data_IF_746916186226
#
_entry.id   IF_746916186226
#
_cell.length_a   1.000
_cell.length_b   1.000
_cell.length_c   1.000
_cell.angle_alpha   90.00
_cell.angle_beta   90.00
_cell.angle_gamma   90.00
#
_symmetry.space_group_name_H-M   'P 1'
#
loop_
_entity.id
_entity.type
_entity.pdbx_description
1 polymer ?
#
# COMPACT_ATOMS: atom_id res chain seq x y z
N UNK A 1 10.06 -17.53 -12.45
CA UNK A 1 9.08 -17.96 -12.78
C UNK A 1 8.01 -16.64 -12.59
N UNK A 2 7.29 -16.44 -13.32
CA UNK A 2 6.05 -15.50 -12.64
C UNK A 2 5.07 -15.89 -11.92
N UNK A 3 4.66 -15.40 -10.90
CA UNK A 3 3.60 -15.71 -9.60
C UNK A 3 2.45 -16.38 -10.12
N UNK A 4 2.02 -17.87 -10.24
CA UNK A 4 0.92 -18.41 -10.22
C UNK A 4 -0.37 -17.85 -9.54
N UNK A 5 -1.23 -17.17 -9.89
CA UNK A 5 -2.96 -16.41 -9.54
C UNK A 5 -2.54 -15.48 -9.51
N UNK A 6 -1.34 -14.57 -9.58
CA UNK A 6 -1.40 -13.25 -9.26
C UNK A 6 -2.78 -12.53 -10.21
N UNK A 7 -3.32 -12.77 -10.99
CA UNK A 7 -4.46 -12.55 -11.82
C UNK A 7 -5.87 -12.31 -10.93
N UNK A 8 -6.10 -13.13 -9.54
CA UNK A 8 -7.15 -13.06 -8.49
C UNK A 8 -6.41 -11.86 -7.71
N UNK A 9 -5.91 -11.19 -7.77
CA UNK A 9 -5.90 -10.01 -7.12
C UNK A 9 -7.12 -9.45 -6.56
N UNK A 10 -7.55 -8.71 -5.43
CA UNK A 10 -8.32 -7.75 -4.96
C UNK A 10 -8.17 -7.30 -3.26
N UNK A 11 -8.17 -6.08 -3.02
CA UNK A 11 -8.70 -5.46 -1.94
C UNK A 11 -8.67 -3.89 -2.03
N UNK A 12 -9.05 -3.80 -0.93
CA UNK A 12 -9.46 -2.43 0.19
C UNK A 12 -8.60 -1.32 0.25
N UNK A 13 -8.30 -0.29 0.97
CA UNK A 13 -8.29 0.16 1.90
C UNK A 13 -9.03 0.87 2.69
N UNK A 14 -8.98 1.02 4.07
CA UNK A 14 -9.54 1.75 4.68
C UNK A 14 -8.98 3.42 5.30
N UNK A 15 -9.34 4.01 4.98
CA UNK A 15 -8.59 5.80 5.06
C UNK A 15 -8.96 6.05 6.76
N UNK A 16 -8.06 6.23 7.31
CA UNK A 16 -8.01 6.33 8.94
C UNK A 16 -6.36 6.94 9.50
N UNK A 17 -6.29 7.06 10.58
CA UNK A 17 -4.67 7.49 10.94
C UNK A 17 -5.14 7.00 12.88
N UNK A 18 -4.76 5.68 12.90
CA UNK A 18 -4.67 4.95 14.33
C UNK A 18 -3.04 5.58 14.95
N UNK A 19 -2.09 5.94 14.75
CA UNK A 19 -1.08 6.36 15.09
C UNK A 19 -0.63 7.41 16.01
N UNK A 20 -1.59 8.24 16.20
CA UNK A 20 -1.72 9.85 16.69
C UNK A 20 -3.33 9.55 17.89
N UNK A 21 -4.03 8.58 17.53
CA UNK A 21 -5.36 8.23 18.78
C UNK A 21 -6.65 9.24 17.97
N UNK A 22 -7.20 9.73 18.73
CA UNK A 22 -8.57 10.73 17.65
C UNK A 22 -8.09 11.81 18.25
N UNK A 23 -7.84 12.61 16.60
CA UNK A 23 -7.12 13.80 16.79
C UNK A 23 -7.84 14.52 15.57
N UNK A 24 -7.97 15.38 14.53
CA UNK A 24 -8.24 16.15 13.29
C UNK A 24 -7.95 15.93 11.82
N UNK A 25 -7.18 14.48 11.39
CA UNK A 25 -6.01 14.63 10.32
C UNK A 25 -6.65 12.66 10.37
N UNK A 26 -7.41 11.96 10.67
CA UNK A 26 -7.64 10.79 10.24
C UNK A 26 -8.23 10.77 8.72
N UNK A 27 -7.74 11.83 7.58
CA UNK A 27 -7.91 11.64 6.29
C UNK A 27 -5.96 11.25 5.89
N UNK A 28 -5.11 11.40 7.37
CA UNK A 28 -3.41 11.16 6.85
C UNK A 28 -3.51 9.67 6.78
N UNK A 29 -4.25 8.67 6.66
CA UNK A 29 -3.80 7.02 7.07
C UNK A 29 -4.54 6.42 6.35
N UNK A 30 -3.52 5.12 5.61
CA UNK A 30 -4.97 4.22 4.77
C UNK A 30 -4.52 2.99 5.26
N UNK A 31 -5.07 1.44 5.68
CA UNK A 31 -4.80 0.52 6.28
C UNK A 31 -5.51 -0.69 5.12
N UNK A 32 -5.17 -1.17 4.73
CA UNK A 32 -5.70 -2.87 4.42
C UNK A 32 -6.81 -3.57 4.75
N UNK A 33 -7.80 -2.67 5.74
CA UNK A 33 -8.94 -3.37 6.50
C UNK A 33 -10.20 -2.58 6.61
N UNK A 34 -11.46 -3.54 7.15
CA UNK A 34 -12.58 -3.08 6.97
C UNK A 34 -12.88 -2.16 8.26
N UNK A 35 -14.10 -2.46 8.59
CA UNK A 35 -14.78 -1.22 9.52
C UNK A 35 -14.63 -2.43 10.62
N UNK A 36 -14.37 -3.37 10.64
CA UNK A 36 -14.79 -4.55 11.35
C UNK A 36 -13.49 -5.11 12.02
N UNK A 37 -12.05 -4.48 11.58
CA UNK A 37 -11.10 -4.77 11.72
C UNK A 37 -10.36 -6.22 11.16
N UNK A 38 -11.09 -6.74 10.21
CA UNK A 38 -10.76 -7.56 9.12
C UNK A 38 -10.16 -7.11 8.19
N UNK A 39 -8.96 -8.30 7.65
CA UNK A 39 -8.13 -7.80 6.57
C UNK A 39 -9.30 -8.04 5.31
N UNK A 40 -8.71 -7.03 4.36
CA UNK A 40 -9.44 -7.17 3.01
C UNK A 40 -8.78 -7.22 1.98
N UNK A 41 -7.70 -7.39 2.18
CA UNK A 41 -6.66 -7.94 0.69
C UNK A 41 -6.11 -9.27 0.42
N UNK A 42 -6.34 -9.76 -0.62
CA UNK A 42 -6.33 -10.94 -1.45
C UNK A 42 -5.36 -11.13 -2.47
N UNK A 43 -4.14 -11.59 -2.45
CA UNK A 43 -3.02 -11.14 -3.11
C UNK A 43 -2.47 -12.75 -3.08
N UNK A 44 -1.48 -13.26 -4.61
CA UNK A 44 -1.20 -14.36 -5.06
C UNK A 44 0.30 -14.83 -4.02
N UNK A 45 0.24 -15.87 -3.81
CA UNK A 45 1.71 -16.54 -3.31
C UNK A 45 2.58 -16.51 -3.88
N UNK A 46 3.92 -15.53 -3.44
CA UNK A 46 4.74 -15.09 -4.50
C UNK A 46 5.96 -15.69 -4.18
N UNK A 47 7.17 -16.09 -5.24
CA UNK A 47 8.34 -17.16 -4.73
C UNK A 47 9.39 -15.67 -3.77
N UNK A 48 10.73 -16.35 -3.71
CA UNK A 48 11.43 -15.67 -2.89
C UNK A 48 12.48 -14.56 -3.30
N UNK A 49 12.14 -14.01 -4.49
CA UNK A 49 12.58 -13.11 -5.50
C UNK A 49 11.78 -11.99 -5.80
N UNK A 50 10.44 -11.98 -4.78
CA UNK A 50 9.39 -10.86 -5.14
C UNK A 50 9.27 -10.53 -3.75
N UNK A 51 8.24 -9.17 -3.42
CA UNK A 51 7.74 -8.75 -1.93
C UNK A 51 6.75 -7.78 -2.84
N UNK A 52 5.63 -8.07 -2.21
CA UNK A 52 4.71 -6.61 -2.40
C UNK A 52 5.51 -5.61 -1.76
N UNK A 53 5.03 -4.36 -2.44
CA UNK A 53 5.24 -3.22 -2.18
C UNK A 53 4.03 -2.33 -1.96
N UNK A 54 3.43 -1.55 -1.46
CA UNK A 54 2.63 -0.29 -1.17
C UNK A 54 2.74 1.13 -1.30
N UNK A 55 2.44 1.97 -2.05
CA UNK A 55 2.84 3.20 -1.95
C UNK A 55 1.34 4.19 -2.24
N UNK A 56 1.66 5.39 -1.39
CA UNK A 56 0.57 6.42 -2.22
C UNK A 56 1.79 7.47 -2.43
N UNK A 57 0.96 8.11 -3.80
CA UNK A 57 1.33 8.90 -4.09
C UNK A 57 0.62 10.29 -4.05
N UNK A 58 1.21 11.17 -3.47
CA UNK A 58 1.06 12.20 -2.41
C UNK A 58 2.06 13.48 -3.47
N UNK A 59 0.82 14.34 -4.14
CA UNK A 59 0.91 15.52 -5.03
C UNK A 59 2.23 15.09 -6.05
N UNK A 60 2.30 13.80 -6.55
CA UNK A 60 2.49 13.27 -7.79
C UNK A 60 4.07 12.27 -7.51
N UNK A 61 4.38 12.32 -5.87
CA UNK A 61 5.42 11.81 -5.44
C UNK A 61 5.00 10.42 -4.15
N UNK A 62 5.65 9.42 -5.11
CA UNK A 62 5.22 8.02 -4.53
C UNK A 62 5.88 8.16 -3.18
N UNK A 63 5.29 7.53 -2.17
CA UNK A 63 6.05 7.45 -1.15
C UNK A 63 5.47 5.88 -0.34
N UNK A 64 6.66 5.06 -0.18
CA UNK A 64 6.39 3.98 0.42
C UNK A 64 5.98 3.86 1.80
N UNK A 65 4.95 2.90 1.33
CA UNK A 65 4.09 2.69 2.72
C UNK A 65 4.51 1.22 3.91
N UNK A 66 5.67 0.70 3.05
CA UNK A 66 6.20 -0.57 3.43
C UNK A 66 6.19 -1.82 2.75
N UNK A 67 7.05 -2.81 2.52
CA UNK A 67 7.13 -4.41 1.67
C UNK A 67 6.17 -5.07 2.55
N UNK A 68 5.70 -5.80 2.25
CA UNK A 68 4.75 -7.55 2.83
C UNK A 68 4.78 -8.37 2.33
N UNK A 69 4.63 -9.53 2.57
CA UNK A 69 4.33 -10.53 1.69
C UNK A 69 2.68 -11.45 2.30
N UNK A 70 2.01 -11.35 3.33
CA UNK A 70 1.06 -11.40 4.02
C UNK A 70 0.13 -10.08 3.95
N UNK A 71 -1.25 -10.54 3.84
CA UNK A 71 -2.30 -9.38 3.65
C UNK A 71 -2.67 -9.31 5.24
N UNK A 72 -2.47 -10.42 6.34
CA UNK A 72 -3.16 -10.03 7.48
C UNK A 72 -2.23 -10.06 8.48
N UNK A 73 -0.87 -9.33 7.99
CA UNK A 73 0.19 -9.48 9.49
C UNK A 73 0.36 -7.58 8.90
N UNK A 74 1.17 -7.18 9.53
CA UNK A 74 1.74 -5.70 9.63
C UNK A 74 2.98 -6.06 8.30
N UNK A 75 3.34 -4.50 7.25
CA UNK A 75 4.26 -4.33 6.77
C UNK A 75 5.48 -4.92 7.52
N UNK A 76 6.73 -4.75 6.49
CA UNK A 76 7.87 -4.54 7.35
C UNK A 76 8.62 -3.29 8.27
N UNK A 77 7.82 -1.96 7.50
CA UNK A 77 8.60 -0.75 7.96
C UNK A 77 7.02 0.00 8.26
N UNK A 78 7.41 1.08 9.10
CA UNK A 78 6.46 2.62 9.35
C UNK A 78 6.79 3.56 9.39
N UNK A 79 8.02 3.95 8.64
CA UNK A 79 8.28 5.40 8.61
C UNK A 79 7.83 6.60 9.00
N UNK A 80 6.32 6.29 8.73
CA UNK A 80 6.01 7.79 8.95
C UNK A 80 4.94 7.58 10.21
N UNK A 81 4.53 6.47 10.40
CA UNK A 81 3.49 6.37 11.60
C UNK A 81 3.93 7.63 12.93
N UNK A 82 2.72 7.70 13.71
CA UNK A 82 2.73 8.17 14.83
C UNK A 82 3.51 7.62 15.85
N UNK A 83 3.26 8.40 17.51
CA UNK A 83 4.28 8.24 18.22
C UNK A 83 3.34 6.91 19.02
N UNK A 84 2.13 6.50 18.61
CA UNK A 84 0.65 5.04 19.09
C UNK A 84 1.32 4.10 18.17
N UNK A 85 2.20 3.75 17.84
CA UNK A 85 2.16 2.59 16.83
C UNK A 85 1.94 0.93 17.61
N UNK A 86 1.81 1.19 18.92
CA UNK A 86 1.36 -0.04 19.18
C UNK A 86 -0.41 -0.01 18.62
N UNK A 87 -0.88 1.35 18.62
CA UNK A 87 -2.86 0.88 18.25
C UNK A 87 -2.29 0.67 16.50
N UNK A 88 -1.63 0.84 15.61
CA UNK A 88 -1.38 0.06 14.43
C UNK A 88 -2.14 -1.21 13.82
N UNK A 89 -3.17 -1.29 13.26
CA UNK A 89 -3.85 -2.43 12.65
C UNK A 89 -2.41 -3.48 12.66
N UNK A 90 -3.02 -4.82 12.73
CA UNK A 90 -2.07 -6.02 12.10
C UNK A 90 -2.54 -6.24 11.00
N UNK A 91 -2.04 -5.44 9.88
CA UNK A 91 -2.30 -5.45 8.26
C UNK A 91 -1.14 -4.66 7.94
N UNK A 92 -0.69 -4.80 6.53
CA UNK A 92 -0.33 -3.81 5.47
C UNK A 92 -0.74 -2.28 5.39
N UNK A 93 -0.39 -1.36 6.30
CA UNK A 93 -0.99 0.10 6.06
C UNK A 93 -0.07 1.03 6.52
N UNK A 94 -0.47 2.03 6.41
CA UNK A 94 0.40 3.33 6.79
C UNK A 94 -0.48 4.75 7.21
N UNK A 95 0.25 5.35 8.08
CA UNK A 95 -0.24 6.96 8.64
C UNK A 95 0.94 7.72 7.97
N UNK A 96 1.19 9.40 7.80
CA UNK A 96 1.72 9.70 7.34
C UNK A 96 1.37 11.14 8.17
N UNK A 97 2.31 10.54 9.56
CA UNK A 97 2.51 11.76 10.53
C UNK A 97 3.64 12.34 10.74
N UNK A 98 4.77 11.39 10.62
CA UNK A 98 6.31 11.92 11.05
C UNK A 98 6.87 11.60 9.47
N UNK A 99 8.17 12.74 9.97
CA UNK A 99 9.45 12.42 9.06
C UNK A 99 9.35 12.60 7.56
N UNK A 100 8.34 13.42 7.77
CA UNK A 100 7.76 13.90 5.86
C UNK A 100 9.08 13.57 4.97
N UNK A 101 8.89 13.06 3.91
CA UNK A 101 9.98 13.03 2.82
C UNK A 101 10.08 14.64 2.79
N UNK A 102 11.41 14.96 1.40
CA UNK A 102 11.41 16.22 1.12
C UNK A 102 10.23 16.79 0.03
N UNK A 103 9.87 17.68 0.39
CA UNK A 103 8.62 18.40 -0.77
C UNK A 103 7.34 17.96 -0.08
N UNK A 104 6.92 17.03 0.65
CA UNK A 104 6.37 16.63 1.69
C UNK A 104 5.58 17.33 2.82
N UNK A 105 4.42 17.84 3.35
CA UNK A 105 3.81 18.11 5.14
C UNK A 105 3.31 17.18 5.26
N UNK A 106 3.55 16.43 6.80
CA UNK A 106 2.99 15.55 7.36
C UNK A 106 2.09 16.06 8.46
N UNK A 107 0.96 16.23 8.95
CA UNK A 107 0.19 15.13 8.39
C UNK A 107 -0.03 15.23 6.96
N UNK A 108 -0.66 14.38 6.25
CA UNK A 108 -1.10 14.67 5.03
C UNK A 108 -1.65 14.65 4.48
N UNK A 109 -2.89 15.73 3.76
CA UNK A 109 -3.90 15.49 2.91
C UNK A 109 -4.30 14.35 1.55
N UNK A 110 -4.53 13.20 2.19
CA UNK A 110 -4.33 11.74 0.95
C UNK A 110 -5.57 12.02 0.07
N UNK A 111 -6.28 13.35 0.02
CA UNK A 111 -7.24 13.43 -0.61
C UNK A 111 -6.90 13.85 -2.37
N UNK A 112 -7.85 12.78 -3.28
CA UNK A 112 -7.12 12.43 -4.45
C UNK A 112 -5.83 11.89 -5.06
N UNK A 113 -4.81 11.47 -3.81
CA UNK A 113 -3.81 10.64 -3.77
C UNK A 113 -4.44 9.44 -4.92
N UNK A 114 -3.33 8.72 -5.24
CA UNK A 114 -2.91 6.91 -6.12
C UNK A 114 -3.06 6.16 -4.47
N UNK A 115 -3.44 4.99 -4.78
CA UNK A 115 -2.85 3.94 -4.08
C UNK A 115 -2.52 3.18 -4.97
N UNK A 116 -1.51 2.40 -4.69
CA UNK A 116 -0.06 1.45 -5.34
C UNK A 116 -0.11 0.25 -4.96
N UNK A 117 -0.38 -1.05 -5.34
CA UNK A 117 0.45 -1.95 -4.84
C UNK A 117 1.11 -2.87 -6.08
N UNK A 118 1.85 -3.05 -5.90
CA UNK A 118 3.16 -3.13 -6.94
C UNK A 118 3.65 -4.36 -6.27
N UNK A 119 4.74 -5.22 -7.69
CA UNK A 119 5.11 -6.34 -7.32
C UNK A 119 6.89 -6.02 -7.24
N UNK A 120 7.54 -5.92 -6.38
CA UNK A 120 8.67 -5.58 -6.28
C UNK A 120 9.67 -7.01 -6.20
N UNK A 121 10.95 -6.71 -7.28
CA UNK A 121 11.93 -7.62 -6.71
C UNK A 121 12.74 -7.16 -5.69
N UNK A 122 13.36 -8.49 -4.80
CA UNK A 122 14.73 -7.74 -3.57
C UNK A 122 15.48 -7.96 -3.63
N UNK A 123 15.94 -7.58 -4.82
CA UNK A 123 17.31 -7.36 -5.24
C UNK A 123 17.63 -5.97 -5.51
N UNK A 124 16.17 -4.74 -5.94
CA UNK A 124 16.18 -3.71 -5.93
C UNK A 124 16.28 -2.75 -4.89
N UNK A 125 16.91 -2.14 -4.78
CA UNK A 125 16.76 -0.62 -3.76
C UNK A 125 16.10 0.18 -4.01
N UNK A 126 15.50 0.45 -5.36
CA UNK A 126 14.50 1.26 -6.01
C UNK A 126 13.42 1.93 -4.93
N UNK A 127 13.41 3.67 -4.76
CA UNK A 127 12.28 3.89 -4.17
C UNK A 127 11.27 4.03 -5.06
N UNK A 128 11.06 4.29 -6.10
CA UNK A 128 10.33 4.00 -7.12
C UNK A 128 9.09 3.04 -7.22
N UNK A 129 8.10 3.26 -7.44
CA UNK A 129 7.34 1.84 -7.82
C UNK A 129 7.78 1.07 -9.31
N UNK A 130 7.65 -0.17 -9.04
CA UNK A 130 7.63 -1.38 -10.62
C UNK A 130 6.98 -0.60 -11.15
N UNK A 131 6.70 -0.94 -12.72
CA UNK A 131 5.97 -0.80 -13.46
C UNK A 131 4.64 -2.05 -13.46
N UNK A 132 5.23 -3.07 -12.12
CA UNK A 132 4.22 -4.15 -11.78
C UNK A 132 3.91 -3.98 -11.00
N UNK A 133 2.13 -3.01 -11.43
CA UNK A 133 1.24 -2.72 -10.41
C UNK A 133 0.61 -3.68 -10.38
N UNK A 134 0.01 -4.14 -9.09
CA UNK A 134 -1.30 -5.08 -9.45
C UNK A 134 -2.46 -4.82 -8.68
N UNK A 135 -2.20 -3.89 -7.65
CA UNK A 135 -3.84 -2.88 -7.67
C UNK A 135 -3.41 -1.86 -7.52
N UNK A 136 -4.21 -1.12 -8.19
CA UNK A 136 -4.80 0.42 -8.19
C UNK A 136 -5.66 1.30 -7.93
N UNK A 137 -6.19 2.73 -7.09
CA UNK A 137 -7.03 3.08 -7.22
C UNK A 137 -6.42 4.63 -6.57
N UNK A 138 -7.95 5.31 -6.76
CA UNK A 138 -7.67 6.92 -6.60
C UNK A 138 -8.31 7.13 -5.04
N UNK A 139 -7.97 7.59 -4.03
CA UNK A 139 -8.88 8.31 -3.08
C UNK A 139 -9.21 9.69 -3.24
N UNK A 140 -10.66 9.75 -3.03
CA UNK A 140 -11.77 10.22 -3.07
C UNK A 140 -11.19 11.70 -2.26
N UNK A 141 -11.85 12.68 -1.94
CA UNK A 141 -12.25 13.91 -0.63
C UNK A 141 -12.02 12.78 0.39
N UNK A 142 -11.35 13.01 1.61
CA UNK A 142 -10.86 12.11 2.71
C UNK A 142 -10.97 12.85 3.83
N UNK A 143 -11.58 12.30 4.54
CA UNK A 143 -11.79 13.02 5.83
C UNK A 143 -11.73 11.72 7.07
N UNK A 144 -11.65 10.35 6.59
CA UNK A 144 -11.50 9.60 7.68
C UNK A 144 -13.01 8.69 7.99
N UNK A 145 -12.70 6.94 8.15
CA UNK A 145 -13.37 6.12 7.80
C UNK A 145 -14.13 5.77 6.03
N UNK A 146 -13.67 6.19 5.42
CA UNK A 146 -13.86 5.70 3.88
C UNK A 146 -12.90 4.77 3.56
N UNK A 147 -13.68 3.73 2.63
CA UNK A 147 -13.37 2.27 2.49
C UNK A 147 -13.07 2.53 0.41
N UNK A 148 -11.77 2.83 0.30
CA UNK A 148 -11.83 1.87 -1.67
C UNK A 148 -11.08 0.98 -1.88
N UNK A 149 -12.16 0.89 -2.34
CA UNK A 149 -11.59 -0.36 -3.65
C UNK A 149 -10.92 -0.28 -4.67
N UNK A 150 -9.87 -1.22 -4.48
CA UNK A 150 -8.72 -1.13 -5.41
C UNK A 150 -9.27 -2.07 -6.71
N UNK A 151 -9.07 -1.39 -8.25
CA UNK A 151 -8.62 -1.95 -9.13
C UNK A 151 -7.81 -2.87 -9.44
N UNK A 152 -7.88 -3.82 -9.96
CA UNK A 152 -6.86 -5.15 -10.50
C UNK A 152 -5.89 -4.90 -11.78
N UNK A 153 -4.73 -4.49 -11.69
CA UNK A 153 -4.00 -4.09 -12.64
C UNK A 153 -3.48 -5.08 -13.29
N UNK A 154 -2.98 -6.31 -13.24
CA UNK A 154 -2.53 -7.35 -13.33
C UNK A 154 -2.76 -7.92 -14.98
N UNK A 155 -4.19 -7.56 -15.53
CA UNK A 155 -4.37 -7.92 -16.98
C UNK A 155 -3.30 -6.81 -17.90
N UNK A 156 -2.57 -6.11 -17.58
CA UNK A 156 -1.64 -4.83 -17.66
C UNK A 156 -0.43 -5.67 -17.95
N UNK A 157 0.51 -6.51 -17.13
CA UNK A 157 1.42 -6.77 -17.11
C UNK A 157 2.09 -7.26 -18.59
N UNK A 158 3.53 -7.17 -18.42
CA UNK A 158 4.64 -7.17 -19.41
C UNK A 158 4.24 -8.86 -19.37
N UNK A 159 4.00 -9.20 -21.06
CA UNK A 159 4.18 -10.68 -21.39
C UNK A 159 5.01 -10.98 -22.54
N UNK A 160 6.03 -11.71 -22.43
CA UNK A 160 7.34 -12.43 -22.65
C UNK A 160 7.36 -13.67 -23.13
N UNK A 161 8.03 -14.53 -24.23
CA UNK A 161 8.16 -15.58 -24.39
C UNK A 161 9.42 -16.12 -24.58
N UNK A 162 10.23 -17.34 -23.26
CA UNK A 162 11.68 -17.51 -23.49
C UNK A 162 11.73 -18.64 -24.45
N UNK A 163 12.41 -18.38 -25.82
CA UNK A 163 13.05 -19.70 -26.37
C UNK A 163 13.92 -20.38 -25.57
N UNK A 164 14.16 -21.72 -25.43
CA UNK A 164 15.38 -22.19 -24.74
C UNK A 164 15.91 -23.17 -26.11
N UNK A 165 17.14 -22.65 -27.05
CA UNK A 165 17.74 -23.74 -27.43
C UNK A 165 18.65 -24.51 -26.85
#
# INVERSE_FOLDING_TARGET
PFPAGIQEASGSYRVFTPTDGPNTNEGSGVWAIDANGQPTMTLADINNIYMYEHFVVINGMPVTMGRFRTTNTKDLRNPWSGPLNSEAPAVPGEDFLANAPAGLTFPADLSGSQLLVTLEALYDDRVEPSQLVVLEGTLPTVVGGEIIQLANQTANFPTGTAVIY
#
